data_IF_314851399339
#
_entry.id   IF_314851399339
#
_cell.length_a   1.000
_cell.length_b   1.000
_cell.length_c   1.000
_cell.angle_alpha   90.00
_cell.angle_beta   90.00
_cell.angle_gamma   90.00
#
_symmetry.space_group_name_H-M   'P 1'
#
loop_
_entity.id
_entity.type
_entity.pdbx_description
1 polymer ?
#
# COMPACT_ATOMS: atom_id res chain seq x y z
N UNK A 1 -40.61 13.67 4.99
CA UNK A 1 -39.41 12.91 4.43
C UNK A 1 -39.34 13.06 6.52
N UNK A 2 -38.78 11.61 7.26
CA UNK A 2 -38.18 10.91 8.55
C UNK A 2 -36.72 11.90 8.85
N UNK A 3 -36.53 12.98 9.04
CA UNK A 3 -34.80 13.43 9.29
C UNK A 3 -33.61 12.13 9.85
N UNK A 4 -34.34 11.65 10.87
CA UNK A 4 -33.52 10.29 11.69
C UNK A 4 -33.57 9.32 10.55
N UNK A 5 -34.21 8.64 9.77
CA UNK A 5 -34.17 7.35 8.98
C UNK A 5 -33.09 7.99 7.77
N UNK A 6 -33.46 9.13 7.12
CA UNK A 6 -32.50 9.91 5.87
C UNK A 6 -31.13 9.78 6.80
N UNK A 7 -30.79 10.78 7.45
CA UNK A 7 -29.33 10.39 8.32
C UNK A 7 -28.68 9.36 8.75
N UNK A 8 -29.55 8.06 9.02
CA UNK A 8 -29.32 6.47 9.15
C UNK A 8 -28.57 6.12 7.59
N UNK A 9 -29.74 6.64 6.71
CA UNK A 9 -28.69 5.90 5.34
C UNK A 9 -27.86 7.09 4.89
N UNK A 10 -28.05 8.09 4.89
CA UNK A 10 -26.66 8.95 4.39
C UNK A 10 -25.20 8.04 5.22
N UNK A 11 -25.36 7.98 6.65
CA UNK A 11 -24.35 7.38 7.06
C UNK A 11 -24.21 6.01 6.72
N UNK A 12 -24.85 5.20 6.51
CA UNK A 12 -24.84 3.79 5.75
C UNK A 12 -24.20 3.87 4.57
N UNK A 13 -24.76 4.70 3.41
CA UNK A 13 -24.18 4.87 2.27
C UNK A 13 -22.59 5.18 2.37
N UNK A 14 -22.42 6.32 3.30
CA UNK A 14 -20.95 6.72 3.01
C UNK A 14 -20.17 5.06 3.61
N UNK A 15 -20.54 4.53 4.70
CA UNK A 15 -19.84 3.65 5.02
C UNK A 15 -19.40 2.34 3.89
N UNK A 16 -20.74 2.12 3.14
CA UNK A 16 -20.74 0.98 2.09
C UNK A 16 -19.46 1.90 1.02
N UNK A 17 -19.99 2.86 0.84
CA UNK A 17 -18.67 3.71 -0.56
C UNK A 17 -17.23 3.35 -0.32
N UNK A 18 -17.31 3.91 1.33
CA UNK A 18 -15.38 3.80 1.97
C UNK A 18 -15.32 2.31 2.40
N UNK A 19 -16.31 1.18 2.34
CA UNK A 19 -15.94 0.30 1.86
C UNK A 19 -15.69 -1.19 0.87
N UNK A 20 -15.34 -0.17 -0.75
CA UNK A 20 -16.01 -0.96 -1.23
C UNK A 20 -17.37 -1.12 -2.26
N UNK A 21 -18.26 -0.91 -1.48
CA UNK A 21 -19.63 -1.66 -1.95
C UNK A 21 -19.87 -0.48 -2.92
N UNK A 22 -19.39 -0.60 -4.37
CA UNK A 22 -20.32 0.45 -5.26
C UNK A 22 -21.40 0.05 -6.00
N UNK A 23 -21.77 -1.16 -5.91
CA UNK A 23 -22.75 -1.63 -6.21
C UNK A 23 -23.98 -2.26 -5.79
N UNK A 24 -24.28 -1.74 -4.49
CA UNK A 24 -25.66 -1.97 -4.15
C UNK A 24 -26.97 -2.48 -4.71
N UNK A 25 -28.04 -3.31 -5.08
CA UNK A 25 -29.00 -3.24 -4.59
C UNK A 25 -29.86 -3.01 -3.49
N UNK A 26 -30.42 -1.13 -3.95
CA UNK A 26 -31.29 -1.01 -2.61
C UNK A 26 -32.47 -1.33 -2.08
N UNK A 27 -33.27 -2.17 -2.88
CA UNK A 27 -34.41 -2.18 -2.76
C UNK A 27 -34.06 -3.96 -2.26
N UNK A 28 -33.07 -4.76 -2.79
CA UNK A 28 -32.85 -6.05 -1.93
C UNK A 28 -31.89 -5.56 -0.55
N UNK A 29 -30.94 -4.04 -0.20
CA UNK A 29 -30.84 -3.84 1.06
C UNK A 29 -31.93 -3.61 1.69
N UNK A 30 -32.78 -2.82 1.25
CA UNK A 30 -34.12 -1.84 2.32
C UNK A 30 -35.10 -3.31 2.77
N UNK A 31 -35.36 -4.52 2.08
CA UNK A 31 -36.00 -5.75 2.16
C UNK A 31 -34.84 -6.68 3.00
N UNK A 32 -33.61 -6.89 3.67
CA UNK A 32 -32.84 -7.02 4.39
C UNK A 32 -33.43 -6.59 5.49
N UNK A 33 -33.30 -4.95 5.89
CA UNK A 33 -33.36 -4.31 6.86
C UNK A 33 -34.69 -4.74 7.54
N UNK A 34 -35.78 -4.30 6.46
CA UNK A 34 -37.39 -4.69 7.05
C UNK A 34 -37.18 -5.82 7.49
N UNK A 35 -37.00 -6.95 7.21
CA UNK A 35 -36.98 -8.34 7.79
C UNK A 35 -36.74 -7.88 9.35
N UNK A 36 -35.31 -7.56 9.10
CA UNK A 36 -34.55 -7.58 10.77
C UNK A 36 -35.67 -6.52 11.54
N UNK A 37 -35.85 -5.38 11.15
CA UNK A 37 -36.60 -4.61 12.10
C UNK A 37 -38.33 -5.02 12.56
N UNK A 38 -38.28 -5.58 11.80
CA UNK A 38 -40.33 -6.22 11.64
C UNK A 38 -40.08 -7.46 12.19
N UNK A 39 -38.89 -8.27 12.30
CA UNK A 39 -38.88 -9.30 12.93
C UNK A 39 -39.54 -10.70 12.46
N UNK A 40 -39.59 -10.32 10.69
CA UNK A 40 -40.13 -11.44 9.66
C UNK A 40 -38.79 -12.44 9.70
N UNK A 41 -39.27 -13.47 9.02
CA UNK A 41 -37.87 -14.14 8.73
C UNK A 41 -37.32 -14.37 7.59
N UNK A 42 -36.05 -13.68 7.94
CA UNK A 42 -34.89 -13.49 7.01
C UNK A 42 -34.90 -14.48 5.33
N UNK A 43 -34.86 -13.76 3.85
CA UNK A 43 -34.78 -14.72 2.98
C UNK A 43 -33.38 -15.74 2.66
N UNK A 44 -32.59 -15.52 3.59
CA UNK A 44 -30.99 -16.42 3.77
C UNK A 44 -31.15 -16.06 5.57
N UNK A 45 -30.02 -16.99 5.81
CA UNK A 45 -30.02 -17.30 7.64
C UNK A 45 -28.57 -16.57 7.35
N UNK A 46 -28.50 -15.91 8.79
CA UNK A 46 -27.11 -15.29 9.01
C UNK A 46 -26.26 -16.06 8.41
N UNK A 47 -25.81 -17.03 8.72
CA UNK A 47 -24.72 -18.09 8.35
C UNK A 47 -24.12 -17.70 6.71
N UNK A 48 -24.77 -17.82 6.00
CA UNK A 48 -25.17 -17.65 5.21
C UNK A 48 -24.83 -16.19 4.13
N UNK A 49 -25.49 -15.51 5.16
CA UNK A 49 -25.11 -13.74 4.69
C UNK A 49 -23.87 -13.19 5.11
N UNK A 50 -23.32 -14.25 6.07
CA UNK A 50 -22.01 -13.81 6.40
C UNK A 50 -20.29 -14.06 5.10
N UNK A 51 -21.22 -15.67 4.68
CA UNK A 51 -20.31 -16.06 3.50
C UNK A 51 -20.44 -15.17 2.22
N UNK A 52 -21.11 -14.82 2.07
CA UNK A 52 -21.78 -13.93 0.96
C UNK A 52 -20.90 -12.57 1.18
N UNK A 53 -21.73 -12.12 2.01
CA UNK A 53 -20.47 -10.96 2.60
C UNK A 53 -18.86 -10.64 2.66
N UNK A 54 -18.37 -12.27 2.98
CA UNK A 54 -16.69 -12.52 2.97
C UNK A 54 -16.58 -12.77 1.35
N UNK A 55 -17.10 -13.50 0.73
CA UNK A 55 -16.74 -13.56 -0.72
C UNK A 55 -17.17 -12.57 -1.61
N UNK A 56 -18.11 -11.19 -1.62
CA UNK A 56 -17.64 -10.23 -1.75
C UNK A 56 -16.32 -9.49 -1.64
N UNK A 57 -15.72 -9.32 -0.02
CA UNK A 57 -14.76 -8.27 0.14
C UNK A 57 -13.75 -9.43 -0.61
N UNK A 58 -13.71 -10.27 -0.89
CA UNK A 58 -12.37 -11.56 -1.46
C UNK A 58 -12.32 -11.07 -2.41
N UNK A 59 -13.55 -10.78 -3.43
CA UNK A 59 -13.34 -10.76 -4.66
C UNK A 59 -13.21 -8.93 -5.17
N UNK A 60 -13.11 -8.11 -4.29
CA UNK A 60 -13.10 -7.02 -4.26
C UNK A 60 -11.86 -6.68 -4.23
N UNK A 61 -11.19 -7.03 -3.00
CA UNK A 61 -9.81 -7.56 -2.55
C UNK A 61 -8.98 -8.09 -3.81
N UNK A 62 -9.35 -8.70 -4.60
CA UNK A 62 -8.47 -9.56 -5.52
C UNK A 62 -8.60 -8.68 -6.52
N UNK A 63 -9.56 -7.56 -7.07
CA UNK A 63 -9.52 -7.32 -8.17
C UNK A 63 -8.77 -6.04 -8.20
N UNK A 64 -8.69 -5.55 -6.84
CA UNK A 64 -8.25 -4.21 -6.37
C UNK A 64 -6.59 -4.30 -6.64
N UNK A 65 -5.93 -5.95 -6.35
CA UNK A 65 -4.47 -6.15 -6.19
C UNK A 65 -4.32 -6.85 -7.72
N UNK A 66 -5.00 -7.24 -8.51
CA UNK A 66 -4.98 -7.42 -9.80
C UNK A 66 -4.72 -5.58 -10.68
N UNK A 67 -5.54 -5.51 -10.29
CA UNK A 67 -5.36 -3.29 -10.93
C UNK A 67 -4.48 -2.91 -10.39
N UNK A 68 -3.97 -2.79 -8.99
CA UNK A 68 -3.05 -2.47 -8.88
C UNK A 68 -1.31 -2.82 -9.22
N UNK A 69 -1.98 -4.24 -9.21
CA UNK A 69 -0.04 -4.81 -9.99
C UNK A 69 0.08 -4.49 -11.46
N UNK A 70 -1.27 -4.80 -12.50
CA UNK A 70 -1.18 -4.41 -13.51
C UNK A 70 -0.35 -2.66 -13.74
N UNK A 71 -0.91 -1.94 -12.72
CA UNK A 71 -0.54 -0.44 -12.74
C UNK A 71 0.82 -0.21 -12.54
N UNK A 72 1.22 -0.85 -11.34
CA UNK A 72 2.60 -0.96 -10.66
C UNK A 72 3.70 -1.43 -12.30
N UNK A 73 3.40 -3.19 -12.55
CA UNK A 73 4.20 -3.15 -14.05
C UNK A 73 4.38 -1.94 -14.92
N UNK A 74 3.10 -1.34 -15.58
CA UNK A 74 3.20 -0.38 -16.31
C UNK A 74 4.37 0.51 -16.27
N UNK A 75 4.29 1.22 -15.14
CA UNK A 75 4.83 2.16 -14.62
C UNK A 75 6.15 1.60 -14.33
N UNK A 76 6.63 0.78 -14.56
CA UNK A 76 7.88 -0.03 -13.81
C UNK A 76 8.52 -0.28 -15.28
N UNK A 77 7.68 -0.85 -16.51
CA UNK A 77 8.07 -0.99 -17.64
C UNK A 77 8.67 0.37 -18.29
N UNK A 78 7.59 1.28 -18.01
CA UNK A 78 8.08 2.94 -18.65
C UNK A 78 9.07 3.17 -17.95
N UNK A 79 8.86 2.94 -16.40
CA UNK A 79 10.22 3.53 -15.76
C UNK A 79 11.40 2.92 -15.79
N UNK A 80 11.56 1.41 -16.18
CA UNK A 80 13.02 1.07 -15.99
C UNK A 80 13.73 1.43 -18.24
N UNK A 81 12.89 2.44 -18.90
CA UNK A 81 13.61 2.80 -19.87
C UNK A 81 13.87 4.41 -20.19
N UNK A 82 13.97 5.24 -18.57
CA UNK A 82 14.26 6.25 -18.60
C UNK A 82 15.97 6.08 -18.20
N UNK A 83 16.58 7.08 -18.77
CA UNK A 83 17.86 7.33 -18.96
C UNK A 83 18.87 7.38 -17.42
N UNK A 84 19.40 6.53 -16.79
CA UNK A 84 20.06 6.36 -15.29
C UNK A 84 18.98 5.61 -14.88
N UNK A 85 17.52 5.05 -14.83
CA UNK A 85 17.76 3.56 -14.60
C UNK A 85 18.02 2.47 -14.52
N UNK A 86 18.12 2.21 -13.25
CA UNK A 86 18.93 0.56 -13.26
C UNK A 86 17.48 -0.79 -12.76
N UNK A 87 17.37 -1.51 -13.71
CA UNK A 87 16.57 -2.38 -13.07
C UNK A 87 17.48 -3.78 -12.53
N UNK A 88 16.85 -4.33 -11.05
CA UNK A 88 17.74 -5.31 -10.79
C UNK A 88 17.15 -6.82 -11.25
N UNK A 89 17.91 -7.87 -11.11
CA UNK A 89 16.97 -9.04 -11.57
C UNK A 89 15.64 -9.14 -10.68
N UNK A 90 15.33 -8.85 -9.42
CA UNK A 90 13.80 -8.73 -8.69
C UNK A 90 13.37 -8.25 -8.99
N UNK A 91 13.42 -7.26 -10.21
CA UNK A 91 12.50 -6.29 -10.67
C UNK A 91 12.98 -4.94 -9.85
N UNK A 92 13.27 -5.25 -8.48
CA UNK A 92 13.28 -3.53 -8.27
C UNK A 92 14.16 -2.46 -8.89
N UNK A 93 14.00 -1.09 -9.44
CA UNK A 93 14.24 -0.18 -10.04
C UNK A 93 15.31 0.87 -9.13
N UNK A 94 16.25 1.34 -9.40
CA UNK A 94 16.73 2.49 -8.41
C UNK A 94 17.23 3.57 -9.81
N UNK A 95 17.46 4.96 -9.17
CA UNK A 95 18.05 5.88 -9.89
C UNK A 95 18.96 6.69 -9.01
N UNK A 96 20.03 6.88 -9.82
CA UNK A 96 21.03 7.29 -8.30
C UNK A 96 21.30 9.35 -8.40
N UNK A 97 20.47 9.41 -7.43
CA UNK A 97 20.57 11.47 -7.38
C UNK A 97 21.97 11.48 -6.89
N UNK A 98 22.66 10.93 -6.16
CA UNK A 98 23.84 11.41 -5.66
C UNK A 98 24.16 10.16 -4.67
N UNK A 99 25.75 9.58 -5.08
CA UNK A 99 26.89 9.11 -4.64
C UNK A 99 27.30 9.55 -3.83
N UNK A 100 27.24 8.22 -2.67
CA UNK A 100 27.83 8.12 -1.47
C UNK A 100 29.51 7.61 -1.81
N UNK A 101 30.67 8.18 -0.62
CA UNK A 101 31.62 7.68 -0.73
C UNK A 101 31.94 6.39 0.49
N UNK A 102 30.98 6.22 1.56
CA UNK A 102 30.92 5.44 2.59
C UNK A 102 31.01 3.94 2.46
N UNK A 103 31.00 3.10 3.73
CA UNK A 103 30.70 2.01 3.47
C UNK A 103 29.62 1.58 3.43
N UNK A 104 29.13 0.26 2.62
CA UNK A 104 27.55 0.17 2.33
C UNK A 104 27.20 -0.80 3.63
N UNK A 105 25.78 -0.71 3.75
CA UNK A 105 25.65 -1.52 4.78
C UNK A 105 25.40 -2.88 4.92
N UNK A 106 25.22 -4.12 5.73
CA UNK A 106 24.87 -5.36 5.51
C UNK A 106 23.74 -6.03 5.99
N UNK A 107 22.94 -7.48 5.82
CA UNK A 107 22.28 -7.33 6.53
C UNK A 107 21.93 -7.90 7.95
N UNK A 108 23.10 -7.71 8.96
CA UNK A 108 22.94 -7.61 10.58
C UNK A 108 22.78 -5.89 10.75
N UNK A 109 23.00 -5.04 9.51
CA UNK A 109 23.12 -3.96 10.79
C UNK A 109 21.75 -3.15 10.60
N UNK A 110 22.26 -1.73 11.56
CA UNK A 110 20.94 -0.59 12.14
C UNK A 110 21.29 0.50 10.83
N UNK A 111 20.74 1.13 9.91
CA UNK A 111 20.38 2.05 9.06
C UNK A 111 19.95 3.28 9.91
N UNK A 112 20.75 3.98 9.55
CA UNK A 112 19.59 5.48 9.53
C UNK A 112 19.68 6.52 8.23
N UNK A 113 18.45 6.83 8.21
CA UNK A 113 18.20 7.10 6.78
C UNK A 113 17.04 8.29 7.02
N UNK A 114 17.11 9.25 5.51
CA UNK A 114 15.70 10.25 5.29
C UNK A 114 15.62 9.42 4.57
N UNK A 115 14.12 9.11 4.28
CA UNK A 115 13.49 9.02 3.55
C UNK A 115 11.88 9.40 3.05
N UNK A 116 11.34 9.51 1.81
CA UNK A 116 10.14 10.28 1.35
C UNK A 116 9.52 8.56 0.13
N UNK A 117 8.18 8.27 1.37
CA UNK A 117 7.57 7.24 0.32
C UNK A 117 6.53 7.82 -0.79
N UNK A 118 5.72 7.68 -2.11
CA UNK A 118 5.03 7.67 -2.72
C UNK A 118 4.50 6.37 -3.06
N UNK A 119 3.04 6.57 -3.62
CA UNK A 119 2.78 5.85 -4.68
C UNK A 119 3.09 6.27 -5.87
N UNK A 120 2.44 5.50 -7.31
CA UNK A 120 2.96 5.66 -8.07
C UNK A 120 2.66 6.55 -8.65
N UNK A 121 0.74 7.02 -8.36
CA UNK A 121 0.19 8.65 -8.50
C UNK A 121 0.64 9.85 -7.53
N UNK A 122 1.96 9.72 -6.93
CA UNK A 122 2.46 10.57 -6.53
C UNK A 122 2.28 10.80 -5.08
N UNK A 123 1.16 10.16 -4.66
CA UNK A 123 0.31 10.36 -3.28
C UNK A 123 1.37 10.22 -2.21
N UNK A 124 1.94 11.06 -1.05
CA UNK A 124 2.84 10.68 0.03
C UNK A 124 1.88 9.19 0.68
N UNK A 125 2.85 8.34 1.38
CA UNK A 125 2.05 7.80 2.24
C UNK A 125 2.75 7.73 3.64
N UNK A 126 3.91 8.21 3.27
CA UNK A 126 5.05 8.11 4.85
C UNK A 126 6.23 9.32 4.44
N UNK A 127 6.53 10.01 4.71
CA UNK A 127 7.86 10.77 5.02
C UNK A 127 8.66 11.36 6.13
N UNK A 128 9.57 11.07 6.37
CA UNK A 128 10.71 10.97 7.57
C UNK A 128 11.07 12.61 7.27
N UNK A 129 11.37 13.30 6.29
CA UNK A 129 11.63 14.43 5.19
C UNK A 129 10.88 15.51 5.89
N UNK A 130 9.32 15.01 5.85
CA UNK A 130 8.51 16.13 5.78
C UNK A 130 8.26 16.18 7.55
N UNK A 131 8.77 15.14 8.40
CA UNK A 131 8.75 14.89 9.76
C UNK A 131 9.91 15.85 10.30
N UNK A 132 10.67 16.63 9.07
CA UNK A 132 12.23 16.78 10.00
C UNK A 132 13.10 15.57 10.80
N UNK A 133 13.08 14.67 10.95
CA UNK A 133 13.62 13.86 11.59
C UNK A 133 13.80 12.67 10.69
N UNK A 134 15.44 12.14 10.82
CA UNK A 134 16.04 10.73 10.43
C UNK A 134 15.22 9.76 11.22
N UNK A 135 14.80 8.43 10.71
CA UNK A 135 14.86 6.75 11.11
C UNK A 135 15.57 5.81 11.22
N UNK A 136 15.75 5.24 12.23
CA UNK A 136 16.34 4.06 12.44
C UNK A 136 16.07 2.66 12.01
N UNK A 137 16.96 2.09 11.03
CA UNK A 137 16.16 0.84 10.97
C UNK A 137 16.71 -0.25 10.97
N UNK A 138 17.02 -1.28 11.58
CA UNK A 138 17.43 -2.91 11.44
C UNK A 138 17.17 -3.65 9.95
N UNK A 139 18.20 -3.72 8.97
CA UNK A 139 17.81 -3.67 8.18
C UNK A 139 17.03 -5.47 7.56
N UNK A 140 16.91 -6.20 8.67
CA UNK A 140 15.33 -7.56 8.79
C UNK A 140 14.67 -7.24 9.22
N UNK A 141 14.26 -6.13 9.49
CA UNK A 141 13.00 -5.39 9.90
C UNK A 141 11.90 -4.81 8.95
N UNK A 142 12.60 -4.58 7.84
CA UNK A 142 12.00 -3.84 6.62
C UNK A 142 11.60 -4.38 5.29
N UNK A 143 10.91 -3.96 4.40
CA UNK A 143 10.52 -4.73 3.63
C UNK A 143 11.85 -5.13 2.47
N UNK A 144 11.78 -6.30 1.55
CA UNK A 144 12.55 -6.89 1.08
C UNK A 144 13.12 -6.18 0.10
N UNK A 145 12.77 -5.01 -0.46
CA UNK A 145 13.32 -4.08 -1.60
C UNK A 145 14.09 -3.06 -0.42
N UNK A 146 13.80 -2.73 0.77
CA UNK A 146 14.53 -1.94 1.26
C UNK A 146 15.65 -2.47 1.70
N UNK A 147 15.94 -3.93 2.44
CA UNK A 147 17.02 -5.06 2.48
C UNK A 147 17.67 -4.83 1.73
N UNK A 148 17.14 -4.81 0.09
CA UNK A 148 17.81 -5.31 -0.59
C UNK A 148 19.00 -4.23 -1.69
N UNK A 149 18.10 -2.62 -1.70
CA UNK A 149 18.80 -1.53 -2.00
C UNK A 149 19.78 -0.90 -0.80
N UNK A 150 19.87 -0.97 0.31
CA UNK A 150 20.46 -0.72 1.18
C UNK A 150 21.74 -1.23 0.97
N UNK A 151 21.56 -2.51 1.01
CA UNK A 151 23.27 -3.21 1.17
C UNK A 151 23.69 -2.60 -0.31
N UNK A 152 22.96 -2.26 -1.28
CA UNK A 152 23.94 -1.44 -2.40
C UNK A 152 24.15 -0.23 -2.39
N UNK A 153 23.81 0.22 -1.61
CA UNK A 153 23.89 2.32 -1.19
C UNK A 153 25.28 2.54 -0.33
N UNK A 154 26.04 3.00 -0.60
CA UNK A 154 27.49 3.45 0.11
C UNK A 154 26.70 4.50 1.03
N UNK A 155 27.37 4.99 2.37
CA UNK A 155 26.57 5.78 3.32
C UNK A 155 27.11 7.01 2.61
N UNK A 156 26.11 8.00 2.78
CA UNK A 156 25.87 9.78 2.17
C UNK A 156 25.39 9.40 0.82
N UNK A 157 24.90 8.39 0.42
CA UNK A 157 23.81 8.62 -0.81
C UNK A 157 22.56 8.73 -0.80
N UNK A 158 22.57 9.28 -1.79
CA UNK A 158 20.60 9.74 -2.26
C UNK A 158 19.95 9.01 -3.61
N UNK A 159 19.09 7.75 -3.50
CA UNK A 159 19.02 7.01 -4.63
C UNK A 159 17.21 7.31 -4.61
N UNK A 160 16.67 7.18 -5.72
CA UNK A 160 15.34 6.97 -6.12
C UNK A 160 15.04 5.86 -6.38
N UNK A 161 14.40 4.81 -5.26
CA UNK A 161 13.92 3.90 -5.58
C UNK A 161 12.76 3.01 -5.66
N UNK A 162 12.26 2.08 -7.12
CA UNK A 162 10.94 1.94 -7.44
C UNK A 162 10.63 0.68 -7.11
N UNK A 163 9.71 0.26 -6.13
CA UNK A 163 10.14 -1.62 -5.76
C UNK A 163 8.77 -1.87 -5.74
N UNK A 164 8.61 -3.19 -6.85
CA UNK A 164 7.39 -3.58 -6.71
C UNK A 164 6.38 -4.17 -5.58
N UNK A 165 5.15 -4.75 -5.51
CA UNK A 165 4.79 -4.94 -4.70
C UNK A 165 5.34 -6.10 -3.87
N UNK A 166 5.86 -6.90 -4.47
CA UNK A 166 6.02 -8.60 -3.76
C UNK A 166 7.17 -8.35 -2.89
N UNK A 167 7.92 -7.33 -3.31
CA UNK A 167 9.23 -6.75 -2.70
C UNK A 167 9.07 -5.54 -1.80
N UNK A 168 7.80 -5.68 -1.47
CA UNK A 168 7.37 -4.21 -0.39
C UNK A 168 5.92 -4.90 0.45
N UNK A 169 4.72 -4.79 0.34
CA UNK A 169 3.98 -5.05 1.44
C UNK A 169 2.36 -6.12 0.20
N UNK A 170 3.01 -6.50 -0.65
CA UNK A 170 2.65 -7.61 -1.51
C UNK A 170 1.11 -7.38 -1.33
N UNK A 171 0.15 -8.13 -1.11
CA UNK A 171 -1.71 -8.33 -1.40
C UNK A 171 -1.87 -8.11 -0.43
N UNK A 172 -1.42 -7.40 0.65
CA UNK A 172 -1.86 -7.13 2.39
C UNK A 172 -1.95 -6.38 1.73
N UNK A 173 -1.28 -5.17 1.61
CA UNK A 173 -1.24 -3.56 1.51
C UNK A 173 -0.82 -3.12 3.24
N UNK A 174 -0.54 -2.07 3.30
CA UNK A 174 -0.19 -1.34 4.70
C UNK A 174 -1.21 -0.35 5.47
N UNK A 175 -1.38 0.15 6.13
CA UNK A 175 -2.71 1.35 7.20
C UNK A 175 -3.45 1.64 5.71
N UNK A 176 -3.48 2.83 6.03
CA UNK A 176 -4.97 3.01 4.99
C UNK A 176 -4.46 3.25 3.45
N UNK A 177 -3.10 3.81 3.22
CA UNK A 177 -2.77 4.23 2.05
C UNK A 177 -2.41 3.31 1.06
N UNK A 178 -1.51 2.44 1.82
CA UNK A 178 -0.83 1.22 0.62
C UNK A 178 -1.92 0.27 0.38
N UNK A 179 -2.59 0.22 -0.25
CA UNK A 179 -3.77 -0.45 -1.14
C UNK A 179 -2.78 -1.99 -1.11
N UNK A 180 -3.81 -3.02 -1.24
CA UNK A 180 -3.34 -4.26 -2.02
C UNK A 180 -2.78 -4.59 -2.91
N UNK A 181 -1.12 -5.19 -3.27
CA UNK A 181 -0.68 -5.20 -4.98
C UNK A 181 0.25 -3.92 -5.07
N UNK A 182 0.14 -2.63 -4.72
CA UNK A 182 0.98 -1.19 -4.59
C UNK A 182 2.92 -1.25 -4.70
N UNK A 183 2.84 -0.70 -6.40
CA UNK A 183 4.00 -0.59 -6.62
C UNK A 183 4.58 0.74 -5.55
N UNK A 184 5.68 0.73 -4.92
CA UNK A 184 6.04 2.26 -4.13
C UNK A 184 7.24 2.95 -4.64
N UNK A 185 7.29 3.93 -4.56
CA UNK A 185 8.47 4.67 -4.82
C UNK A 185 8.96 5.50 -3.69
N UNK A 186 10.36 5.40 -3.17
CA UNK A 186 11.22 6.00 -2.47
C UNK A 186 11.97 6.89 -2.88
N UNK A 187 12.25 7.89 -2.27
CA UNK A 187 13.79 8.85 -1.95
C UNK A 187 14.15 8.05 -0.85
N UNK A 188 15.45 7.58 -0.71
CA UNK A 188 16.12 7.42 0.60
C UNK A 188 17.29 7.90 0.20
N UNK A 189 18.26 8.34 1.40
CA UNK A 189 19.10 9.37 1.63
C UNK A 189 19.83 8.16 2.92
N UNK A 190 20.75 7.52 2.78
CA UNK A 190 21.21 6.94 3.58
C UNK A 190 22.78 7.69 4.28
N UNK A 191 21.82 8.37 5.68
CA UNK A 191 23.18 8.99 6.52
C UNK A 191 23.88 8.27 6.97
N UNK A 192 23.38 7.10 7.81
CA UNK A 192 24.96 6.07 8.64
C UNK A 192 24.59 4.47 8.96
N UNK A 193 25.50 3.96 9.00
CA UNK A 193 25.11 2.68 9.66
C UNK A 193 25.63 3.12 11.11
N UNK A 194 24.45 2.68 12.26
CA UNK A 194 24.50 2.87 13.71
C UNK A 194 25.41 1.83 14.24
N UNK A 195 26.71 2.66 15.25
CA UNK A 195 27.63 1.88 15.54
C UNK A 195 28.81 1.67 14.78
N UNK A 196 28.79 2.30 13.43
CA UNK A 196 30.27 1.51 12.85
C UNK A 196 30.61 3.46 12.31
#
# INVERSE_FOLDING_TARGET
MNKVSYALGLSIGQNFRASGFDEINLDDFLAGVRDVLEGAEPQMTYDEAKVVINDYFQEVRRKAVEQNKEAGEEFLKINGHKTGVVTLPSGLQYEVIKMGDGPKPELADTVECHYHGTLINGQVFDSSMDRGQTAKFPLQGVIKGWTEILQLMPVGSKWKVTIPSDLAYGDRGAGEMIQPGSTLIFIIELIAIVGK
#
